data_IF_429499467157
#
_entry.id   IF_429499467157
#
_cell.length_a   1.000
_cell.length_b   1.000
_cell.length_c   1.000
_cell.angle_alpha   90.00
_cell.angle_beta   90.00
_cell.angle_gamma   90.00
#
_symmetry.space_group_name_H-M   'P 1'
#
loop_
_entity.id
_entity.type
_entity.pdbx_description
1 polymer ?
#
# COMPACT_ATOMS: atom_id res chain seq x y z
N UNK A 1 8.52 12.34 12.37
CA UNK A 1 6.78 11.72 11.80
C UNK A 1 6.57 10.34 11.66
N UNK A 2 5.63 9.95 12.28
CA UNK A 2 4.99 8.77 11.78
C UNK A 2 3.84 8.95 10.48
N UNK A 3 4.03 8.27 9.64
CA UNK A 3 3.52 8.29 8.73
C UNK A 3 1.73 8.13 8.52
N UNK A 4 1.13 8.14 9.99
CA UNK A 4 -0.49 7.47 9.97
C UNK A 4 -0.48 6.17 9.71
N UNK A 5 -1.68 5.51 9.46
CA UNK A 5 -2.29 4.57 8.99
C UNK A 5 -3.03 4.58 7.84
N UNK A 6 -2.45 3.56 7.35
CA UNK A 6 -3.77 3.38 5.89
C UNK A 6 -5.18 3.10 6.34
N UNK A 7 -5.84 3.82 5.97
CA UNK A 7 -7.30 2.84 6.28
C UNK A 7 -7.89 1.80 5.43
N UNK A 8 -8.67 1.18 5.45
CA UNK A 8 -9.63 0.00 4.56
C UNK A 8 -10.28 1.08 3.82
N UNK A 9 -10.94 0.48 2.68
CA UNK A 9 -11.75 0.92 1.92
C UNK A 9 -12.81 1.60 2.29
N UNK A 10 -13.64 0.95 2.89
CA UNK A 10 -14.86 1.35 4.02
C UNK A 10 -14.74 1.92 5.11
N UNK A 11 -13.35 2.35 5.77
CA UNK A 11 -13.41 3.03 6.53
C UNK A 11 -13.76 4.62 6.80
N UNK A 12 -15.01 5.00 7.58
CA UNK A 12 -15.61 5.99 8.35
C UNK A 12 -14.73 6.57 9.24
N UNK A 13 -15.67 7.57 9.41
CA UNK A 13 -14.86 8.84 11.32
C UNK A 13 -14.98 7.76 12.19
N UNK A 14 -16.47 7.04 12.41
CA UNK A 14 -16.96 6.89 13.79
C UNK A 14 -16.39 5.25 13.35
N UNK A 15 -16.45 4.27 12.33
CA UNK A 15 -15.73 2.66 12.36
C UNK A 15 -14.24 3.03 11.23
N UNK A 16 -13.51 3.08 12.10
CA UNK A 16 -12.12 3.07 11.43
C UNK A 16 -11.91 1.50 11.34
N UNK A 17 -11.51 0.87 9.60
CA UNK A 17 -11.04 0.07 9.09
C UNK A 17 -9.94 -0.10 8.65
N UNK A 18 -9.31 -1.45 8.57
CA UNK A 18 -7.55 -1.51 7.77
C UNK A 18 -7.22 -1.99 6.84
N UNK A 19 -6.45 -2.29 6.28
CA UNK A 19 -6.19 -3.40 5.20
C UNK A 19 -6.15 -4.47 6.03
N UNK A 20 -6.84 -5.69 5.16
CA UNK A 20 -7.36 -6.85 5.86
C UNK A 20 -6.99 -7.94 4.72
N UNK A 21 -6.85 -8.84 4.71
CA UNK A 21 -6.92 -10.11 3.81
C UNK A 21 -7.24 -11.38 5.28
N UNK A 22 -7.82 -12.48 4.11
CA UNK A 22 -8.03 -14.03 4.64
C UNK A 22 -7.30 -14.88 3.54
N UNK A 23 -6.72 -16.17 4.44
CA UNK A 23 -6.36 -17.05 3.99
C UNK A 23 -7.23 -18.20 3.68
N UNK A 24 -7.90 -18.09 2.25
CA UNK A 24 -8.86 -19.39 2.23
C UNK A 24 -8.68 -20.84 2.14
N UNK A 25 -9.05 -22.11 2.24
CA UNK A 25 -8.66 -23.40 1.80
C UNK A 25 -7.57 -23.70 2.96
N UNK A 26 -6.96 -22.90 4.03
CA UNK A 26 -6.02 -23.10 5.12
C UNK A 26 -6.48 -23.25 6.29
N UNK A 27 -6.37 -24.54 7.25
CA UNK A 27 -6.53 -24.19 8.63
C UNK A 27 -5.31 -24.85 9.25
N UNK A 28 -4.49 -24.32 8.81
CA UNK A 28 -3.15 -24.68 9.47
C UNK A 28 -2.53 -24.22 10.89
N UNK A 29 -1.74 -24.50 11.82
CA UNK A 29 -1.42 -23.36 13.16
C UNK A 29 -0.72 -21.93 12.82
N UNK A 30 0.10 -21.97 11.85
CA UNK A 30 0.32 -20.38 11.99
C UNK A 30 0.26 -19.93 10.17
N UNK A 31 0.53 -18.66 9.69
CA UNK A 31 1.16 -18.40 8.55
C UNK A 31 2.10 -17.50 8.69
N UNK A 32 3.28 -16.71 8.29
CA UNK A 32 4.01 -15.74 7.81
C UNK A 32 3.34 -14.34 6.83
N UNK A 33 3.21 -13.43 6.73
CA UNK A 33 2.59 -12.48 6.04
C UNK A 33 3.52 -11.80 5.75
N UNK A 34 3.94 -11.40 4.55
CA UNK A 34 4.87 -9.94 4.49
C UNK A 34 4.57 -9.36 3.70
N UNK A 35 4.20 -8.03 3.90
CA UNK A 35 3.45 -7.06 2.86
C UNK A 35 4.45 -5.78 2.83
N UNK A 36 4.57 -5.46 1.32
CA UNK A 36 5.45 -4.69 1.07
C UNK A 36 5.03 -3.72 -0.25
N UNK A 37 5.40 -3.02 -0.85
CA UNK A 37 4.87 -1.72 -1.79
C UNK A 37 5.60 -2.28 -3.24
N UNK A 38 4.53 -2.40 -4.17
CA UNK A 38 4.95 -2.25 -5.22
C UNK A 38 4.48 -1.39 -6.14
N UNK A 39 4.81 -1.36 -7.63
CA UNK A 39 4.31 -0.53 -8.60
C UNK A 39 3.44 -0.47 -8.71
N UNK A 40 2.16 0.51 -9.44
CA UNK A 40 1.02 0.52 -9.71
C UNK A 40 0.92 -0.24 -11.05
N UNK A 41 1.04 -0.76 -12.08
CA UNK A 41 0.93 -1.38 -12.89
C UNK A 41 1.77 -2.59 -13.16
N UNK A 42 1.09 -3.40 -13.79
CA UNK A 42 2.32 -4.93 -14.62
C UNK A 42 3.33 -4.50 -15.20
N UNK A 43 4.66 -5.05 -14.70
CA UNK A 43 4.43 -6.66 -14.46
C UNK A 43 4.81 -6.20 -12.57
N UNK A 44 4.57 -5.11 -12.35
CA UNK A 44 4.49 -5.15 -10.54
C UNK A 44 5.98 -5.40 -10.08
N UNK A 45 6.80 -3.99 -10.42
CA UNK A 45 8.09 -4.06 -9.33
C UNK A 45 8.07 -3.57 -8.18
N UNK A 46 9.19 -4.18 -7.40
CA UNK A 46 9.24 -3.52 -6.23
C UNK A 46 9.95 -2.21 -5.84
N UNK A 47 8.61 -1.42 -5.12
CA UNK A 47 8.26 -0.14 -5.06
C UNK A 47 9.74 0.77 -3.87
N UNK A 48 9.65 1.61 -4.28
CA UNK A 48 10.82 2.16 -2.76
C UNK A 48 10.29 3.25 -2.09
N UNK A 49 9.34 3.29 -1.86
CA UNK A 49 8.70 3.66 -0.77
C UNK A 49 8.73 2.69 0.26
N UNK A 50 8.64 3.13 1.45
CA UNK A 50 9.21 2.11 2.54
C UNK A 50 7.30 2.00 3.64
N UNK A 51 7.20 0.53 3.76
CA UNK A 51 5.92 0.69 4.81
C UNK A 51 6.90 0.85 5.83
N UNK A 52 6.24 1.38 7.05
CA UNK A 52 6.42 1.98 8.29
C UNK A 52 5.48 1.71 9.71
N UNK A 53 5.72 0.97 10.47
CA UNK A 53 4.68 0.66 11.17
C UNK A 53 5.31 -0.21 12.91
N UNK A 54 4.83 -0.77 13.69
CA UNK A 54 5.17 -1.85 14.61
C UNK A 54 5.88 -2.96 14.24
N UNK A 55 5.39 -3.64 12.78
CA UNK A 55 6.02 -4.76 12.78
C UNK A 55 6.73 -5.01 11.12
N UNK A 56 7.00 -3.23 10.86
CA UNK A 56 7.71 -2.89 9.64
C UNK A 56 9.53 -2.89 9.86
N UNK A 57 9.99 -3.35 8.60
CA UNK A 57 11.47 -3.15 9.30
C UNK A 57 12.10 -3.43 7.56
N UNK A 58 13.08 -2.56 7.67
CA UNK A 58 13.56 -2.51 5.94
C UNK A 58 12.52 -2.08 4.38
N UNK A 59 11.42 -1.35 5.14
CA UNK A 59 10.83 -0.93 4.34
C UNK A 59 8.99 -2.25 4.17
N UNK A 60 9.40 -2.80 4.90
CA UNK A 60 8.54 -3.97 4.84
C UNK A 60 8.01 -4.35 6.16
N UNK A 61 6.50 -5.32 5.74
CA UNK A 61 5.93 -5.74 7.55
C UNK A 61 5.90 -6.94 7.49
N UNK A 62 6.40 -7.44 8.48
CA UNK A 62 6.02 -8.99 8.37
C UNK A 62 5.45 -9.14 9.25
N UNK A 63 4.30 -10.08 9.28
CA UNK A 63 3.29 -10.42 10.61
C UNK A 63 3.58 -11.89 10.45
N UNK A 64 3.66 -12.77 11.50
CA UNK A 64 3.26 -14.07 12.25
C UNK A 64 1.69 -14.25 12.67
N UNK A 65 1.31 -15.07 11.90
CA UNK A 65 -0.29 -15.00 12.00
C UNK A 65 -0.34 -16.46 13.05
N UNK A 66 -1.16 -16.63 13.91
CA UNK A 66 -1.32 -18.09 14.65
C UNK A 66 -2.92 -18.59 14.13
N UNK A 67 -3.50 -17.80 13.74
CA UNK A 67 -4.88 -18.38 13.53
C UNK A 67 -5.23 -17.69 11.89
N UNK A 68 -4.70 -18.31 10.99
CA UNK A 68 -5.03 -17.60 9.53
C UNK A 68 -5.89 -17.89 8.43
N UNK A 69 -6.99 -18.97 9.81
CA UNK A 69 -8.62 -18.79 9.62
C UNK A 69 -9.12 -18.14 9.10
N UNK A 70 -9.45 -16.69 10.21
CA UNK A 70 -9.74 -15.55 10.91
C UNK A 70 -9.19 -14.55 9.47
N UNK A 71 -9.68 -13.38 9.81
CA UNK A 71 -9.22 -12.08 9.01
C UNK A 71 -8.03 -11.49 9.53
N UNK A 72 -7.33 -11.29 8.43
CA UNK A 72 -5.95 -11.05 9.11
C UNK A 72 -5.73 -9.24 8.99
N UNK A 73 -5.86 -8.60 9.56
CA UNK A 73 -5.86 -6.98 9.84
C UNK A 73 -4.32 -6.29 10.14
N UNK A 74 -4.46 -5.34 9.15
CA UNK A 74 -3.05 -4.94 9.58
C UNK A 74 -3.30 -3.00 9.62
N UNK A 75 -3.95 -2.70 11.02
CA UNK A 75 -3.82 -1.23 11.34
C UNK A 75 -2.96 -0.34 11.58
N UNK A 76 -1.85 -0.70 11.98
CA UNK A 76 -0.01 0.22 12.19
C UNK A 76 0.61 0.19 11.48
N UNK A 77 -0.13 0.28 9.86
CA UNK A 77 0.92 0.26 8.71
C UNK A 77 0.84 1.70 8.09
N UNK A 78 1.69 2.03 7.64
CA UNK A 78 1.99 3.83 6.77
C UNK A 78 2.76 3.40 5.70
N UNK A 79 2.65 3.98 5.08
CA UNK A 79 3.56 4.33 3.58
C UNK A 79 4.70 5.29 3.85
N UNK A 80 5.94 5.60 3.73
CA UNK A 80 6.56 6.19 3.51
C UNK A 80 7.39 6.64 2.73
N UNK A 81 7.13 7.62 1.76
CA UNK A 81 7.05 8.16 0.39
C UNK A 81 8.88 8.55 0.57
N UNK A 82 9.41 7.76 -0.53
CA UNK A 82 11.23 8.51 -0.43
C UNK A 82 11.55 9.60 -1.78
N UNK A 83 12.05 9.75 -1.16
CA UNK A 83 12.57 11.45 -2.20
C UNK A 83 13.00 10.97 -3.40
N UNK A 84 13.44 11.62 -4.32
CA UNK A 84 13.93 10.83 -5.88
C UNK A 84 15.31 10.23 -5.80
N UNK A 85 16.29 11.38 -4.92
CA UNK A 85 17.72 10.74 -4.79
C UNK A 85 17.63 9.21 -3.94
N UNK A 86 16.62 8.82 -3.02
CA UNK A 86 16.92 7.85 -2.36
C UNK A 86 15.68 6.70 -3.02
N UNK A 87 15.98 6.99 -4.29
CA UNK A 87 15.41 5.37 -5.08
C UNK A 87 16.21 4.45 -5.00
N UNK A 88 17.55 4.73 -5.76
CA UNK A 88 18.47 3.58 -5.75
C UNK A 88 18.49 2.56 -4.45
N UNK A 89 18.78 3.72 -3.27
CA UNK A 89 19.37 2.98 -2.29
C UNK A 89 18.15 1.62 -1.60
N UNK A 90 16.84 2.30 -1.73
CA UNK A 90 15.62 2.01 -1.18
C UNK A 90 15.42 0.36 -1.69
N UNK A 91 15.81 0.88 -3.55
CA UNK A 91 15.61 -0.53 -4.37
C UNK A 91 17.01 -1.49 -3.91
N UNK A 92 17.69 -1.14 -3.62
CA UNK A 92 19.28 -1.89 -3.12
C UNK A 92 19.06 -2.50 -1.64
N UNK A 93 18.21 -1.92 -0.57
CA UNK A 93 17.62 -2.96 0.61
C UNK A 93 16.59 -3.52 0.05
N UNK A 94 15.70 -3.78 -0.83
CA UNK A 94 14.87 -4.65 -1.31
C UNK A 94 15.58 -5.64 -1.96
N UNK A 95 16.64 -5.34 -2.78
CA UNK A 95 17.59 -6.49 -2.91
C UNK A 95 17.82 -7.37 -1.94
N UNK A 96 18.89 -6.81 -1.23
CA UNK A 96 19.40 -6.98 0.39
C UNK A 96 18.65 -8.06 0.52
N UNK A 97 17.82 -7.68 0.88
CA UNK A 97 16.16 -8.39 2.05
C UNK A 97 15.70 -9.44 0.83
N UNK A 98 15.78 -9.55 -0.46
CA UNK A 98 15.80 -10.25 -1.03
C UNK A 98 13.68 -10.33 -1.57
N UNK A 99 13.34 -9.12 -1.39
CA UNK A 99 11.75 -8.67 -1.69
C UNK A 99 11.30 -8.16 -3.00
N UNK A 100 10.71 -9.52 -3.65
CA UNK A 100 10.86 -9.36 -5.20
C UNK A 100 9.40 -10.59 -5.25
N UNK A 101 8.23 -9.70 -4.89
CA UNK A 101 7.06 -11.13 -4.86
C UNK A 101 6.68 -11.50 -6.30
N UNK A 102 7.21 -10.91 -7.67
CA UNK A 102 6.81 -11.20 -8.74
C UNK A 102 8.30 -11.68 -9.88
N UNK A 103 9.33 -11.52 -9.19
CA UNK A 103 10.53 -11.72 -9.58
C UNK A 103 10.89 -11.11 -10.84
N UNK A 104 10.49 -9.59 -10.54
CA UNK A 104 10.81 -9.01 -12.01
C UNK A 104 12.06 -8.01 -11.95
N UNK A 105 12.95 -8.14 -10.90
CA UNK A 105 13.55 -7.79 -10.89
C UNK A 105 14.02 -6.40 -10.15
N UNK A 106 15.23 -5.89 -9.96
CA UNK A 106 14.71 -4.24 -9.28
C UNK A 106 15.30 -3.01 -10.28
N UNK A 107 14.24 -2.90 -10.81
CA UNK A 107 14.65 -1.66 -11.64
C UNK A 107 15.50 -0.48 -11.07
N UNK A 108 16.30 0.21 -12.28
CA UNK A 108 17.23 1.38 -12.17
C UNK A 108 16.72 2.38 -11.64
N UNK A 109 17.02 3.14 -10.56
CA UNK A 109 16.08 4.51 -10.85
C UNK A 109 16.06 5.62 -12.19
N UNK A 110 16.98 5.04 -13.31
CA UNK A 110 16.87 5.65 -14.49
C UNK A 110 15.15 5.03 -14.95
N UNK A 111 14.47 4.46 -14.41
CA UNK A 111 13.40 3.77 -14.82
C UNK A 111 12.15 4.34 -14.56
N UNK A 112 11.19 5.51 -14.81
CA UNK A 112 10.57 6.69 -14.92
C UNK A 112 9.44 5.86 -13.56
N UNK A 113 10.05 5.68 -12.55
CA UNK A 113 8.64 5.27 -11.46
C UNK A 113 7.60 6.03 -10.76
N UNK A 114 6.71 5.51 -10.80
CA UNK A 114 5.62 7.06 -10.73
C UNK A 114 5.74 6.87 -8.72
N UNK A 115 5.90 7.64 -8.39
CA UNK A 115 6.33 7.83 -6.68
C UNK A 115 4.91 8.24 -6.44
N UNK A 116 3.88 8.50 -7.09
CA UNK A 116 2.43 9.11 -6.32
C UNK A 116 1.53 7.89 -6.41
N UNK A 117 2.17 6.99 -6.64
CA UNK A 117 0.94 5.79 -6.50
C UNK A 117 1.83 4.09 -6.37
N UNK A 118 1.07 3.36 -5.67
CA UNK A 118 1.78 2.00 -5.32
C UNK A 118 0.72 1.19 -4.79
N UNK A 119 0.87 0.05 -4.56
CA UNK A 119 -0.30 -1.01 -4.15
C UNK A 119 0.63 -1.72 -3.25
N UNK A 120 0.06 -1.94 -2.13
CA UNK A 120 0.49 -3.34 -1.19
C UNK A 120 0.44 -4.61 -2.04
N UNK A 121 1.28 -5.72 -1.80
CA UNK A 121 1.28 -6.57 -2.13
C UNK A 121 1.63 -7.66 -1.12
N UNK A 122 0.85 -8.69 -0.75
CA UNK A 122 1.06 -9.38 0.09
C UNK A 122 1.09 -11.45 0.07
N UNK A 123 2.69 -11.53 0.26
CA UNK A 123 2.72 -12.92 0.20
C UNK A 123 2.71 -13.64 1.49
N UNK A 124 2.58 -14.95 1.51
CA UNK A 124 1.89 -15.44 2.43
C UNK A 124 3.28 -16.59 2.32
N UNK A 125 3.17 -17.47 3.41
CA UNK A 125 3.83 -18.28 3.73
C UNK A 125 3.60 -19.17 4.74
N UNK A 126 3.43 -20.33 4.29
CA UNK A 126 2.56 -21.65 4.82
C UNK A 126 3.84 -22.45 5.49
N UNK A 127 3.22 -22.99 6.51
CA UNK A 127 4.11 -24.70 6.64
C UNK A 127 3.96 -25.62 6.27
N UNK A 128 5.28 -26.20 6.37
CA UNK A 128 5.78 -27.53 5.84
C UNK A 128 5.33 -28.60 6.49
N UNK A 129 5.73 -29.63 6.24
CA UNK A 129 5.17 -30.75 6.97
C UNK A 129 6.24 -30.78 7.92
N UNK A 130 7.65 -30.00 7.67
CA UNK A 130 8.63 -30.24 9.09
C UNK A 130 8.30 -28.87 9.92
N UNK A 131 7.12 -27.64 9.40
CA UNK A 131 6.73 -26.31 10.39
C UNK A 131 8.16 -25.68 9.77
N UNK A 132 8.41 -25.83 8.91
CA UNK A 132 8.97 -24.31 7.89
C UNK A 132 8.14 -23.82 6.98
N UNK A 133 8.16 -22.41 6.96
CA UNK A 133 7.42 -21.64 6.13
C UNK A 133 7.86 -20.98 5.14
N UNK A 134 8.12 -22.73 3.75
CA UNK A 134 8.33 -22.54 2.97
C UNK A 134 7.65 -22.99 1.53
N UNK A 135 6.17 -23.06 1.56
CA UNK A 135 5.06 -22.75 0.92
C UNK A 135 4.73 -21.80 0.67
N UNK A 136 5.08 -21.42 -0.66
CA UNK A 136 4.69 -19.80 -1.11
C UNK A 136 3.37 -19.51 -1.50
N UNK A 137 2.21 -18.72 -0.92
CA UNK A 137 0.92 -18.55 -2.01
C UNK A 137 1.28 -18.21 -3.05
N UNK A 138 0.93 -17.96 -4.25
CA UNK A 138 0.69 -16.70 -5.56
C UNK A 138 0.54 -15.38 -4.50
N UNK A 139 1.48 -14.20 -4.96
CA UNK A 139 1.27 -12.79 -4.47
C UNK A 139 0.04 -12.12 -4.92
N UNK A 140 -0.85 -11.53 -3.85
CA UNK A 140 -1.77 -10.92 -4.22
C UNK A 140 -1.64 -8.99 -3.95
N UNK A 141 -2.13 -8.45 -4.89
CA UNK A 141 -1.70 -6.67 -4.92
C UNK A 141 -3.31 -6.19 -4.63
N UNK A 142 -3.13 -5.07 -3.41
CA UNK A 142 -4.74 -4.07 -3.23
C UNK A 142 -4.82 -3.50 -4.33
N UNK A 143 -5.97 -2.60 -4.36
CA UNK A 143 -6.05 -1.32 -5.21
C UNK A 143 -4.90 -0.72 -5.26
N UNK A 144 -4.50 -0.05 -5.99
CA UNK A 144 -3.92 1.62 -6.18
C UNK A 144 -4.51 2.57 -4.43
N UNK A 145 -2.98 3.12 -4.13
CA UNK A 145 -2.86 3.76 -2.80
C UNK A 145 -2.01 4.87 -3.81
N UNK A 146 -3.15 5.66 -3.90
CA UNK A 146 -2.40 7.36 -4.48
C UNK A 146 -2.39 8.57 -3.22
N UNK A 147 -1.21 8.84 -3.64
CA UNK A 147 -0.56 9.94 -2.66
C UNK A 147 -1.31 11.16 -2.58
N UNK A 148 -2.22 11.44 -1.77
CA UNK A 148 -3.75 12.18 -1.55
C UNK A 148 -2.44 13.76 -2.27
N UNK A 149 -1.03 14.46 -1.69
CA UNK A 149 -0.66 15.25 -2.07
C UNK A 149 -0.57 15.56 -4.04
N UNK A 150 -0.69 14.21 -4.65
CA UNK A 150 -0.78 14.19 -6.18
C UNK A 150 -2.32 14.55 -6.59
N UNK A 151 -2.72 14.36 -5.83
CA UNK A 151 -4.70 13.85 -6.32
C UNK A 151 -4.86 14.85 -5.71
N UNK A 152 -5.48 16.46 -6.64
CA UNK A 152 -5.85 17.65 -6.55
C UNK A 152 -7.11 16.98 -6.22
N UNK A 153 -7.65 17.25 -5.00
CA UNK A 153 -9.12 16.72 -4.45
C UNK A 153 -10.30 18.08 -5.27
N UNK A 154 -11.03 17.71 -6.25
CA UNK A 154 -11.66 19.63 -6.85
C UNK A 154 -12.53 19.70 -5.83
N UNK A 155 -12.64 20.55 -5.04
CA UNK A 155 -13.25 21.08 -3.92
C UNK A 155 -13.34 22.63 -4.07
N UNK A 156 -14.42 22.86 -3.99
CA UNK A 156 -14.70 24.36 -4.23
C UNK A 156 -14.83 25.12 -3.20
N UNK A 157 -13.76 25.64 -2.82
CA UNK A 157 -13.81 26.49 -1.24
C UNK A 157 -14.72 27.68 -1.37
N UNK A 158 -14.60 28.26 -2.29
CA UNK A 158 -15.94 29.41 -2.14
C UNK A 158 -16.33 29.97 -3.14
N UNK A 159 -17.47 30.61 -3.48
CA UNK A 159 -18.10 30.40 -4.52
C UNK A 159 -18.44 32.68 -4.08
N UNK A 160 -18.23 33.32 -5.38
CA UNK A 160 -18.62 34.60 -4.93
C UNK A 160 -20.26 35.25 -4.86
N UNK A 161 -20.59 33.83 -5.53
CA UNK A 161 -22.87 33.61 -5.38
C UNK A 161 -23.24 32.48 -5.09
N UNK A 162 -24.46 32.25 -4.95
CA UNK A 162 -25.15 31.11 -4.88
C UNK A 162 -26.43 31.42 -5.33
N UNK A 163 -26.53 32.33 -5.78
CA UNK A 163 -27.81 32.22 -6.97
C UNK A 163 -27.80 33.32 -7.94
N UNK A 164 -28.57 33.13 -9.10
CA UNK A 164 -28.19 33.96 -10.24
C UNK A 164 -29.90 34.34 -11.09
N UNK A 165 -30.13 34.62 -12.07
CA UNK A 165 -30.95 35.12 -13.04
C UNK A 165 -31.32 33.43 -13.95
N UNK A 166 -32.77 33.62 -14.21
CA UNK A 166 -32.91 32.39 -14.82
C UNK A 166 -32.55 32.33 -16.38
N UNK A 167 -32.21 33.46 -16.66
CA UNK A 167 -31.69 34.03 -18.38
C UNK A 167 -29.54 33.75 -18.41
N UNK A 168 -29.00 33.65 -17.37
CA UNK A 168 -27.86 33.39 -17.35
C UNK A 168 -27.00 34.98 -17.18
N UNK A 169 -25.92 34.72 -17.69
CA UNK A 169 -24.93 35.90 -17.58
C UNK A 169 -24.51 36.39 -16.44
N UNK A 170 -24.85 35.77 -15.63
CA UNK A 170 -24.56 36.20 -14.14
C UNK A 170 -22.79 35.90 -14.11
N UNK A 171 -21.73 36.78 -14.11
CA UNK A 171 -20.66 36.52 -13.99
C UNK A 171 -20.24 36.02 -12.17
N UNK A 172 -19.49 34.80 -11.98
CA UNK A 172 -19.02 34.34 -10.60
C UNK A 172 -17.76 33.84 -10.61
N UNK A 173 -17.31 34.29 -9.27
CA UNK A 173 -15.72 33.65 -9.21
C UNK A 173 -15.87 32.70 -8.24
N UNK A 174 -15.37 31.43 -8.53
CA UNK A 174 -14.72 30.16 -8.07
C UNK A 174 -13.18 30.11 -7.90
N UNK A 175 -12.95 29.96 -6.20
CA UNK A 175 -11.63 29.97 -5.42
C UNK A 175 -11.94 28.16 -5.39
#
# INVERSE_FOLDING_TARGET
RSAGSIPGEHSTSDRKTYPSIKIHNFEGPAAIVVVSCVTKDKPYYPHPHNLVGQDCKDGVCTVKVKNPSSVITFPNIGIQCCKRHDVEDNLKIREKIRVDPYSTGYPSANNNIDLNSVRLCFQVFLPDANKKFTHIVPPIVSQPIIDKKSVHDLVICRLSRQSGYAVGGDEVFLL
#
